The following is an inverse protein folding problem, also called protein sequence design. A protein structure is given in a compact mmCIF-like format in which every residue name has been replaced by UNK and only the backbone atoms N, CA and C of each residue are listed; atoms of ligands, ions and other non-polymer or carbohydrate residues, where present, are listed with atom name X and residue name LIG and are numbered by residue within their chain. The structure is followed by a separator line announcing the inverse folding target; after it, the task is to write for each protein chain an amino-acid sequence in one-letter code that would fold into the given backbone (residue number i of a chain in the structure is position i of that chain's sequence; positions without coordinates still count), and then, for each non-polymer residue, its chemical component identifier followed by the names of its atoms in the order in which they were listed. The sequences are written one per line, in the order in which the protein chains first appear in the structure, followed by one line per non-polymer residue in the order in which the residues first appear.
data_IF_634654495375
#
_entry.id   IF_634654495375
#
_cell.length_a   1.000
_cell.length_b   1.000
_cell.length_c   1.000
_cell.angle_alpha   90.00
_cell.angle_beta   90.00
_cell.angle_gamma   90.00
#
_symmetry.space_group_name_H-M   'P 1'
#
loop_
_entity.id
_entity.type
_entity.pdbx_description
1 polymer ?
#
# COMPACT_ATOMS: atom_id res chain seq x y z
N UNK A 1 -12.79 10.42 59.73
CA UNK A 1 -13.13 10.47 58.31
C UNK A 1 -12.04 10.87 57.67
N UNK A 2 -11.01 11.46 58.36
CA UNK A 2 -9.48 12.22 57.70
C UNK A 2 -8.37 11.47 57.28
N UNK A 3 -8.39 10.19 57.79
CA UNK A 3 -7.54 9.41 57.13
C UNK A 3 -8.42 8.45 56.15
N UNK A 4 -9.60 8.03 55.74
CA UNK A 4 -10.16 7.24 54.71
C UNK A 4 -10.03 8.30 53.14
N UNK A 5 -10.30 9.53 53.69
CA UNK A 5 -9.68 10.43 52.40
C UNK A 5 -8.63 10.45 51.75
N UNK A 6 -7.14 10.11 53.16
CA UNK A 6 -5.71 10.02 52.29
C UNK A 6 -5.55 8.74 51.88
N UNK A 7 -6.46 7.91 51.81
CA UNK A 7 -6.31 5.96 51.52
C UNK A 7 -6.77 6.18 49.75
N UNK A 8 -7.75 7.62 50.12
CA UNK A 8 -8.79 7.47 48.43
C UNK A 8 -7.79 8.18 47.09
N UNK A 9 -6.93 9.00 47.87
CA UNK A 9 -6.18 10.10 46.90
C UNK A 9 -4.90 8.92 46.71
N UNK A 10 -4.72 7.87 47.24
CA UNK A 10 -3.36 7.42 47.32
C UNK A 10 -3.93 6.41 46.63
N UNK A 11 -4.73 5.63 46.57
CA UNK A 11 -5.60 4.58 45.33
C UNK A 11 -5.78 4.83 44.08
N UNK A 12 -6.24 6.37 44.02
CA UNK A 12 -6.40 7.42 42.48
C UNK A 12 -5.12 7.57 42.00
N UNK A 13 -3.93 7.50 42.62
CA UNK A 13 -2.90 8.06 42.22
C UNK A 13 -1.96 6.35 41.59
N UNK A 14 -1.87 5.17 41.90
CA UNK A 14 -1.82 4.11 41.14
C UNK A 14 -2.46 3.81 40.08
N UNK A 15 -3.69 4.15 39.73
CA UNK A 15 -4.12 3.86 38.12
C UNK A 15 -3.71 4.64 37.22
N UNK A 16 -3.30 5.71 37.33
CA UNK A 16 -2.24 6.72 35.96
C UNK A 16 -1.36 6.06 35.46
N UNK A 17 -0.39 5.46 36.92
CA UNK A 17 0.71 4.96 36.32
C UNK A 17 0.92 3.86 35.71
N UNK A 18 -0.38 3.07 36.06
CA UNK A 18 -0.23 1.95 35.38
C UNK A 18 -0.74 0.98 34.13
N UNK A 19 -1.88 2.76 33.55
CA UNK A 19 -1.85 2.78 32.07
C UNK A 19 -0.71 3.48 30.87
N UNK A 20 -0.05 2.80 31.27
CA UNK A 20 1.61 2.54 30.49
C UNK A 20 1.40 1.11 29.63
N UNK A 21 0.54 1.77 28.62
CA UNK A 21 -0.07 0.84 27.26
C UNK A 21 1.10 1.50 26.74
N UNK A 22 2.16 -0.02 26.43
CA UNK A 22 3.17 -0.41 25.28
C UNK A 22 2.43 -0.45 24.38
N UNK A 23 2.24 0.49 23.12
CA UNK A 23 1.98 0.87 22.29
C UNK A 23 2.99 0.12 21.50
N UNK A 24 2.79 -1.10 20.97
CA UNK A 24 3.47 -1.88 20.39
C UNK A 24 3.29 -1.42 18.95
N UNK A 25 3.48 -0.15 18.45
CA UNK A 25 3.23 0.14 16.93
C UNK A 25 3.69 -1.35 16.14
N UNK A 26 2.67 -2.06 16.10
CA UNK A 26 3.20 -3.12 14.96
C UNK A 26 3.38 -2.35 13.62
N UNK A 27 4.54 -3.27 13.13
CA UNK A 27 5.25 -3.01 12.12
C UNK A 27 4.40 -2.52 11.16
N UNK A 28 4.11 -1.52 10.46
CA UNK A 28 2.88 -1.44 9.65
C UNK A 28 3.08 -2.29 8.76
N UNK A 29 1.86 -3.00 8.21
CA UNK A 29 2.22 -3.74 6.85
C UNK A 29 1.31 -3.36 5.63
N UNK A 30 2.08 -2.97 5.06
CA UNK A 30 1.42 -2.82 3.54
C UNK A 30 0.98 -3.69 2.44
N UNK A 31 -0.28 -3.21 2.68
CA UNK A 31 -0.98 -4.57 1.49
C UNK A 31 -1.76 -4.45 0.36
N UNK A 32 -1.35 -2.70 0.16
CA UNK A 32 -1.53 -2.26 -1.44
C UNK A 32 -0.83 -1.26 -1.52
N UNK A 33 -0.60 -1.23 -2.84
CA UNK A 33 0.27 0.19 -3.67
C UNK A 33 -0.52 0.17 -5.37
N UNK A 34 -0.76 1.93 -5.02
CA UNK A 34 -1.42 2.30 -6.53
C UNK A 34 -0.07 3.02 -7.14
N UNK A 35 0.23 3.12 -8.39
CA UNK A 35 0.88 3.87 -8.97
C UNK A 35 -0.35 3.89 -10.33
N UNK A 36 -0.61 5.47 -10.31
CA UNK A 36 -1.75 5.86 -11.71
C UNK A 36 -0.34 7.21 -11.39
N UNK A 37 -0.19 6.97 -13.29
CA UNK A 37 0.41 8.20 -14.09
C UNK A 37 0.09 9.14 -15.48
N UNK A 38 0.00 10.29 -15.80
CA UNK A 38 0.21 10.80 -16.94
C UNK A 38 0.50 10.95 -17.67
N UNK A 39 1.55 10.02 -17.95
CA UNK A 39 2.30 10.02 -19.39
C UNK A 39 2.34 7.92 -19.71
N UNK A 40 2.56 7.51 -20.43
CA UNK A 40 3.36 6.49 -20.76
C UNK A 40 4.59 6.17 -20.72
N UNK A 41 5.26 7.44 -20.95
CA UNK A 41 6.86 7.00 -19.89
C UNK A 41 6.37 7.04 -18.63
N UNK A 42 5.91 7.36 -17.34
CA UNK A 42 6.24 7.26 -16.59
C UNK A 42 5.99 5.71 -16.09
N UNK A 43 5.19 5.16 -16.94
CA UNK A 43 4.57 3.81 -16.74
C UNK A 43 6.05 2.91 -17.28
N UNK A 44 6.93 3.74 -18.25
CA UNK A 44 7.86 1.99 -18.06
C UNK A 44 9.09 2.43 -17.12
N UNK A 45 9.10 3.81 -16.71
CA UNK A 45 10.19 3.56 -15.46
C UNK A 45 9.74 3.23 -13.85
N UNK A 46 9.16 2.84 -14.02
CA UNK A 46 8.43 1.44 -12.55
C UNK A 46 9.68 1.42 -11.96
N UNK A 47 9.99 1.61 -10.61
CA UNK A 47 11.26 1.01 -9.58
C UNK A 47 10.25 0.01 -9.57
N UNK A 48 10.81 -1.78 -9.58
CA UNK A 48 9.94 -2.83 -9.27
C UNK A 48 10.43 -3.22 -8.13
N UNK A 49 12.06 -2.94 -7.83
CA UNK A 49 12.71 -3.12 -6.36
C UNK A 49 12.01 -2.61 -5.61
N UNK A 50 11.96 -1.31 -5.35
CA UNK A 50 10.90 -0.56 -4.74
C UNK A 50 9.46 -1.13 -4.08
N UNK A 51 9.26 -1.78 -5.23
CA UNK A 51 7.84 -2.61 -4.98
C UNK A 51 8.04 -3.75 -4.27
N UNK A 52 9.28 -5.00 -4.96
CA UNK A 52 9.51 -5.76 -3.71
C UNK A 52 9.87 -5.53 -2.22
N UNK A 53 10.53 -4.62 -1.99
CA UNK A 53 10.95 -4.24 -0.85
C UNK A 53 9.74 -3.73 0.17
N UNK A 54 8.24 -2.68 -0.38
CA UNK A 54 7.31 -2.66 0.19
C UNK A 54 6.66 -4.03 0.75
N UNK A 55 6.27 -4.87 -0.27
CA UNK A 55 6.04 -6.45 0.24
C UNK A 55 6.87 -7.07 1.51
N UNK A 56 7.83 -7.33 0.91
CA UNK A 56 9.04 -8.05 1.40
C UNK A 56 8.97 -8.75 3.34
N UNK A 57 8.06 -7.43 3.80
CA UNK A 57 8.24 -7.87 5.53
C UNK A 57 6.95 -7.98 5.58
N UNK A 58 6.15 -8.47 4.64
CA UNK A 58 4.48 -8.86 5.23
C UNK A 58 4.13 -10.42 5.62
N UNK A 59 3.24 -10.68 6.11
CA UNK A 59 3.30 -12.40 6.20
C UNK A 59 2.93 -13.11 5.28
N UNK A 60 3.33 -14.30 4.86
CA UNK A 60 3.31 -15.56 3.45
C UNK A 60 2.07 -15.16 3.06
N UNK A 61 0.98 -15.62 4.05
CA UNK A 61 -0.65 -15.37 3.75
C UNK A 61 -1.57 -14.05 3.69
N UNK A 62 -0.49 -12.89 3.84
CA UNK A 62 -1.55 -11.47 3.58
C UNK A 62 -2.29 -11.77 2.20
N UNK A 63 -2.49 -10.95 2.03
CA UNK A 63 -2.78 -10.43 0.43
C UNK A 63 -2.47 -8.84 0.02
N UNK A 64 -2.00 -8.99 -0.93
CA UNK A 64 -1.09 -7.84 -1.22
C UNK A 64 -1.76 -7.75 -2.54
N UNK A 65 -1.74 -6.04 -2.68
CA UNK A 65 -2.61 -5.78 -3.97
C UNK A 65 -1.92 -4.46 -4.66
N UNK A 66 -1.32 -5.06 -6.10
CA UNK A 66 -0.63 -3.98 -7.03
C UNK A 66 -1.64 -3.28 -8.15
N UNK A 67 -1.93 -2.02 -8.00
CA UNK A 67 -2.92 -0.84 -8.88
C UNK A 67 -1.77 -0.11 -9.83
N UNK A 68 -1.95 -0.63 -11.20
CA UNK A 68 -1.00 0.29 -11.94
C UNK A 68 -2.30 1.16 -13.32
N UNK A 69 -1.73 2.44 -13.36
CA UNK A 69 -3.46 2.84 -13.77
C UNK A 69 -2.44 4.19 -14.70
N UNK A 70 -3.27 4.23 -15.86
CA UNK A 70 -2.84 5.84 -16.42
C UNK A 70 -4.12 6.62 -16.77
N UNK A 71 -3.85 7.81 -17.12
CA UNK A 71 -4.86 8.59 -17.09
C UNK A 71 -4.32 10.17 -18.15
N UNK A 72 -4.73 9.96 -19.01
CA UNK A 72 -3.96 10.57 -20.42
C UNK A 72 -5.23 11.56 -20.49
N UNK A 73 -5.31 12.73 -19.62
CA UNK A 73 -6.09 13.63 -19.70
C UNK A 73 -6.16 14.65 -21.31
N UNK A 74 -5.16 14.91 -21.61
CA UNK A 74 -4.41 15.43 -22.64
C UNK A 74 -4.30 14.54 -23.97
N UNK A 75 -4.78 13.23 -24.21
CA UNK A 75 -5.04 12.45 -25.26
C UNK A 75 -6.59 12.88 -25.83
N UNK A 76 -6.84 12.59 -27.33
CA UNK A 76 -8.30 13.00 -27.81
C UNK A 76 -9.08 12.17 -27.32
N UNK A 77 -8.79 11.36 -26.92
CA UNK A 77 -9.75 9.94 -26.04
C UNK A 77 -9.67 9.56 -25.27
N UNK A 78 -8.91 11.01 -24.38
CA UNK A 78 -9.33 10.60 -22.25
C UNK A 78 -9.03 9.49 -21.95
N UNK A 79 -8.01 8.68 -22.65
CA UNK A 79 -7.33 7.59 -22.17
C UNK A 79 -7.44 7.37 -20.76
N UNK A 80 -8.23 6.57 -19.63
CA UNK A 80 -7.97 6.14 -18.51
C UNK A 80 -8.54 4.53 -17.99
N UNK A 81 -7.02 3.62 -17.75
CA UNK A 81 -6.98 2.30 -17.76
C UNK A 81 -6.33 2.32 -16.48
N UNK A 82 -6.61 0.92 -16.36
CA UNK A 82 -5.79 0.31 -14.79
C UNK A 82 -5.86 -0.87 -14.93
N UNK A 83 -4.58 -1.88 -14.33
CA UNK A 83 -4.69 -3.12 -14.02
C UNK A 83 -4.54 -3.60 -12.25
N UNK A 84 -4.92 -4.57 -11.83
CA UNK A 84 -4.94 -4.44 -10.42
C UNK A 84 -4.21 -6.33 -10.58
N UNK A 85 -3.60 -5.95 -9.78
CA UNK A 85 -2.62 -8.09 -9.38
C UNK A 85 -2.70 -7.61 -7.61
N UNK A 86 -3.55 -9.00 -7.23
CA UNK A 86 -3.67 -10.07 -6.01
C UNK A 86 -3.55 -10.88 -5.65
N UNK A 87 -3.07 -11.43 -4.71
CA UNK A 87 -2.64 -12.55 -4.07
C UNK A 87 -2.23 -12.56 -3.07
N UNK A 88 -1.74 -13.49 -1.99
CA UNK A 88 -1.06 -13.77 -0.92
C UNK A 88 0.84 -13.39 -0.86
N UNK A 89 1.31 -12.71 -0.62
CA UNK A 89 2.46 -12.20 -0.52
C UNK A 89 3.38 -13.42 -0.44
N UNK A 90 3.29 -14.88 0.24
CA UNK A 90 4.33 -15.91 -0.31
C UNK A 90 4.53 -15.83 -2.15
N UNK A 91 3.92 -15.09 -2.73
CA UNK A 91 3.72 -15.35 -4.05
C UNK A 91 4.61 -14.01 -5.01
N UNK A 92 5.08 -13.00 -4.27
CA UNK A 92 5.14 -11.90 -4.23
C UNK A 92 6.12 -11.39 -6.37
N UNK A 93 6.83 -12.85 -6.21
CA UNK A 93 7.63 -12.49 -7.27
C UNK A 93 7.20 -13.28 -8.42
N UNK A 94 5.67 -13.94 -8.41
CA UNK A 94 5.16 -14.14 -9.27
C UNK A 94 4.14 -13.37 -9.47
N UNK A 95 3.40 -12.69 -9.02
CA UNK A 95 2.72 -11.16 -8.99
C UNK A 95 3.49 -10.43 -9.40
N UNK A 96 4.51 -10.16 -9.10
CA UNK A 96 5.20 -8.70 -9.81
C UNK A 96 5.53 -9.27 -11.12
N UNK A 97 5.82 -10.71 -11.94
CA UNK A 97 6.11 -11.21 -13.00
C UNK A 97 4.85 -10.63 -13.92
N UNK A 98 3.57 -11.05 -13.40
CA UNK A 98 2.92 -10.60 -13.41
C UNK A 98 2.07 -8.98 -13.98
N UNK A 99 2.48 -8.38 -12.47
CA UNK A 99 2.51 -6.96 -12.78
C UNK A 99 3.50 -6.25 -14.16
N UNK A 100 4.31 -6.99 -14.10
CA UNK A 100 5.48 -6.06 -15.32
C UNK A 100 4.42 -6.48 -16.44
N UNK A 101 3.95 -7.73 -16.83
CA UNK A 101 2.78 -7.98 -18.07
C UNK A 101 1.98 -7.34 -18.21
N UNK A 102 1.30 -7.27 -17.29
CA UNK A 102 0.21 -6.13 -17.49
C UNK A 102 0.50 -4.60 -17.45
N UNK A 103 1.07 -3.89 -17.07
CA UNK A 103 2.12 -2.94 -17.46
C UNK A 103 2.52 -2.73 -18.86
N UNK A 104 2.87 -3.45 -19.37
CA UNK A 104 3.32 -4.08 -21.28
C UNK A 104 2.15 -3.59 -21.72
N UNK A 105 1.17 -4.58 -21.11
CA UNK A 105 -0.19 -4.26 -22.32
C UNK A 105 -1.15 -2.90 -22.05
N UNK A 106 -1.00 -2.39 -20.61
CA UNK A 106 -1.65 -1.40 -20.68
C UNK A 106 -0.85 0.17 -21.53
N UNK A 107 0.33 -0.18 -21.48
CA UNK A 107 1.55 0.64 -22.45
C UNK A 107 0.89 0.54 -24.11
N UNK A 108 0.89 -0.74 -24.08
CA UNK A 108 0.70 -1.03 -25.69
C UNK A 108 -0.85 -0.26 -26.48
N UNK A 109 -1.58 -0.66 -24.90
CA UNK A 109 -2.93 -0.01 -25.52
C UNK A 109 -2.93 1.30 -25.55
N UNK A 110 -2.74 1.71 -24.68
CA UNK A 110 -2.33 3.50 -24.42
C UNK A 110 -1.87 4.14 -25.38
N UNK A 111 -0.43 3.71 -25.84
CA UNK A 111 0.38 3.78 -27.17
C UNK A 111 -0.72 3.84 -28.87
N UNK A 112 -1.02 2.60 -28.83
CA UNK A 112 -2.39 2.20 -30.10
C UNK A 112 -3.51 2.91 -30.52
N UNK A 113 -3.92 3.80 -29.17
CA UNK A 113 -4.95 5.04 -29.04
C UNK A 113 -4.93 6.26 -28.59
N UNK A 114 -3.66 6.46 -28.10
CA UNK A 114 -3.31 8.00 -27.39
C UNK A 114 -3.46 9.54 -28.88
N UNK A 115 -3.34 8.55 -29.70
CA UNK A 115 -3.54 9.73 -31.49
C UNK A 115 -4.35 9.30 -32.41
N UNK A 116 -4.67 8.16 -32.69
CA UNK A 116 -5.61 7.27 -33.64
C UNK A 116 -7.23 8.73 -33.57
#
# INVERSE_FOLDING_TARGET
MKNVALLLVLFCSSILVAQKNKVTISEAQITSVSYTVSTIEELKIINWEKIEEIFKNNKPEEIIEMNFGIDLKESKYKIKSSIKISGESKNLDSLIVKAKKGVKSLIKISNKYKNK
#
